data_IF_156806302538
#
_entry.id   IF_156806302538
#
_cell.length_a   1.000
_cell.length_b   1.000
_cell.length_c   1.000
_cell.angle_alpha   90.00
_cell.angle_beta   90.00
_cell.angle_gamma   90.00
#
_symmetry.space_group_name_H-M   'P 1'
#
loop_
_entity.id
_entity.type
_entity.pdbx_description
1 polymer ?
#
# COMPACT_ATOMS: atom_id res chain seq x y z
N UNK A 1 -3.45 -26.89 -24.28
CA UNK A 1 -1.98 -26.64 -24.60
C UNK A 1 -1.62 -28.10 -24.24
N UNK A 2 -0.85 -28.41 -25.01
CA UNK A 2 0.10 -29.70 -25.38
C UNK A 2 1.33 -29.78 -24.20
N UNK A 3 1.22 -31.53 -23.54
CA UNK A 3 1.88 -31.83 -22.73
C UNK A 3 3.56 -32.01 -23.58
N UNK A 4 4.38 -31.48 -23.24
CA UNK A 4 5.88 -32.08 -23.75
C UNK A 4 6.71 -32.53 -22.61
N UNK A 5 6.67 -33.84 -22.70
CA UNK A 5 7.48 -34.80 -22.12
C UNK A 5 8.96 -34.81 -23.14
N UNK A 6 10.10 -34.73 -22.54
CA UNK A 6 11.28 -34.75 -22.94
C UNK A 6 12.59 -35.74 -22.18
N UNK A 7 12.13 -36.80 -23.07
CA UNK A 7 13.05 -38.31 -22.47
C UNK A 7 14.13 -38.14 -22.36
N UNK A 8 14.96 -38.77 -21.67
CA UNK A 8 16.54 -39.24 -21.19
C UNK A 8 17.70 -39.37 -22.18
N UNK A 9 18.95 -39.68 -21.88
CA UNK A 9 19.89 -40.39 -22.30
C UNK A 9 21.04 -39.82 -23.58
N UNK A 10 21.86 -38.99 -23.14
CA UNK A 10 23.68 -39.85 -23.71
C UNK A 10 24.49 -39.92 -22.43
N UNK A 11 24.97 -40.71 -22.36
CA UNK A 11 26.28 -40.94 -21.62
C UNK A 11 27.50 -41.43 -22.18
N UNK A 12 28.43 -40.70 -22.04
CA UNK A 12 29.75 -41.05 -22.75
C UNK A 12 30.70 -41.00 -21.38
N UNK A 13 31.48 -42.18 -21.43
CA UNK A 13 32.55 -42.70 -21.14
C UNK A 13 33.74 -42.02 -22.03
N UNK A 14 34.76 -41.50 -20.83
CA UNK A 14 35.95 -41.51 -21.52
C UNK A 14 37.05 -41.96 -20.70
N UNK A 15 37.47 -43.05 -20.74
CA UNK A 15 38.63 -43.59 -20.00
C UNK A 15 39.85 -43.36 -20.57
N UNK A 16 41.26 -43.31 -19.78
CA UNK A 16 42.63 -43.20 -20.26
C UNK A 16 43.13 -42.37 -19.70
N UNK A 17 44.09 -42.77 -18.73
CA UNK A 17 45.61 -43.38 -18.79
C UNK A 17 46.59 -42.34 -18.38
N UNK A 18 47.58 -42.92 -17.54
CA UNK A 18 48.57 -41.90 -16.91
C UNK A 18 48.92 -42.30 -15.23
N UNK A 19 49.73 -43.88 -15.65
CA UNK A 19 50.68 -44.25 -14.33
C UNK A 19 51.60 -43.54 -14.44
N UNK A 20 51.94 -42.31 -13.55
CA UNK A 20 53.41 -41.77 -13.33
C UNK A 20 54.03 -42.80 -11.72
N UNK A 21 54.80 -43.03 -12.08
CA UNK A 21 55.97 -43.60 -11.11
C UNK A 21 55.97 -43.26 -9.80
N UNK A 22 55.80 -42.92 -8.62
CA UNK A 22 55.94 -42.38 -7.65
C UNK A 22 57.27 -42.98 -6.43
N UNK A 23 58.10 -42.17 -6.73
CA UNK A 23 59.48 -42.79 -5.33
C UNK A 23 58.70 -42.94 -4.73
N UNK A 24 59.08 -43.47 -3.65
CA UNK A 24 58.62 -43.93 -2.25
C UNK A 24 59.71 -42.98 -1.17
N UNK A 25 58.94 -41.95 -0.77
CA UNK A 25 59.41 -41.60 0.75
C UNK A 25 59.05 -42.13 1.82
N UNK A 26 59.55 -42.14 2.53
CA UNK A 26 59.69 -42.34 3.93
C UNK A 26 58.34 -42.37 4.71
N UNK A 27 57.69 -42.94 4.83
CA UNK A 27 56.17 -42.27 5.97
C UNK A 27 57.02 -41.87 7.22
N UNK A 28 56.85 -40.93 7.22
CA UNK A 28 56.41 -39.97 9.11
C UNK A 28 54.75 -40.07 9.00
N UNK A 29 54.78 -41.15 10.08
CA UNK A 29 53.67 -41.60 10.55
C UNK A 29 53.00 -39.77 11.31
N UNK A 30 51.89 -39.20 9.94
CA UNK A 30 51.79 -38.15 10.45
C UNK A 30 50.37 -38.78 11.36
N UNK A 31 50.16 -38.18 12.77
CA UNK A 31 49.07 -38.67 13.29
C UNK A 31 48.36 -37.73 12.98
N UNK A 32 47.12 -38.13 12.11
CA UNK A 32 45.85 -37.34 11.90
C UNK A 32 45.23 -36.94 13.24
N UNK A 33 45.60 -35.67 13.21
CA UNK A 33 44.74 -34.97 14.68
C UNK A 33 43.47 -34.98 13.90
N UNK A 34 42.40 -35.65 13.85
CA UNK A 34 41.04 -35.23 13.71
C UNK A 34 40.69 -33.90 15.31
N UNK A 35 41.16 -32.96 14.82
CA UNK A 35 40.60 -31.61 15.01
C UNK A 35 39.14 -31.48 15.21
N UNK A 36 38.47 -32.67 15.87
CA UNK A 36 36.60 -32.56 16.05
C UNK A 36 36.33 -30.65 16.25
N UNK A 37 36.36 -29.83 15.40
CA UNK A 37 35.26 -28.66 15.65
C UNK A 37 34.44 -28.37 16.09
N UNK A 38 34.10 -28.40 17.34
CA UNK A 38 32.33 -27.75 17.76
C UNK A 38 30.99 -27.68 16.64
N UNK A 39 30.56 -28.08 16.18
CA UNK A 39 29.50 -27.21 15.67
C UNK A 39 29.41 -25.94 15.66
N UNK A 40 29.82 -24.84 14.98
CA UNK A 40 29.79 -23.28 15.55
C UNK A 40 27.94 -23.59 16.05
N UNK A 41 27.75 -22.79 16.74
CA UNK A 41 26.31 -23.04 17.29
C UNK A 41 25.87 -21.74 17.47
N UNK A 42 25.83 -21.11 15.79
CA UNK A 42 25.30 -20.02 15.49
C UNK A 42 23.67 -19.83 15.72
N UNK A 43 23.51 -19.15 17.19
CA UNK A 43 22.45 -18.35 17.68
C UNK A 43 22.21 -17.54 16.15
N UNK A 44 21.13 -17.89 15.89
CA UNK A 44 20.68 -16.86 14.25
C UNK A 44 20.21 -15.37 14.63
N UNK A 45 20.83 -14.34 14.03
CA UNK A 45 20.90 -12.97 14.25
C UNK A 45 19.49 -12.36 14.72
N UNK A 46 19.50 -11.62 15.42
CA UNK A 46 17.84 -11.15 15.77
C UNK A 46 17.78 -9.50 15.21
N UNK A 47 16.71 -9.33 15.00
CA UNK A 47 16.38 -7.75 14.01
C UNK A 47 16.24 -6.94 15.15
N UNK A 48 16.37 -5.54 14.73
CA UNK A 48 16.05 -4.53 15.63
C UNK A 48 14.67 -3.71 14.56
N UNK A 49 13.44 -3.53 14.75
CA UNK A 49 12.54 -2.44 14.07
C UNK A 49 13.42 -0.90 14.19
N UNK A 50 12.90 -0.31 13.41
CA UNK A 50 12.95 1.23 13.45
C UNK A 50 12.53 1.75 14.74
N UNK A 51 11.37 1.26 15.22
CA UNK A 51 11.00 1.56 16.84
C UNK A 51 11.85 1.29 17.87
N UNK A 52 12.93 0.53 17.71
CA UNK A 52 13.63 0.32 18.34
C UNK A 52 13.47 -1.57 19.44
N UNK A 53 12.84 -1.87 18.35
CA UNK A 53 12.06 -3.57 18.91
C UNK A 53 13.13 -4.65 18.72
N UNK A 54 13.53 -5.32 19.40
CA UNK A 54 14.23 -6.46 18.62
C UNK A 54 13.71 -7.91 18.81
N UNK A 55 13.89 -8.36 17.63
CA UNK A 55 12.74 -9.56 17.09
C UNK A 55 13.58 -10.43 16.52
N UNK A 56 13.06 -11.74 17.01
CA UNK A 56 13.59 -12.96 16.69
C UNK A 56 13.44 -13.28 15.06
N UNK A 57 14.29 -14.58 14.77
CA UNK A 57 14.11 -15.13 13.01
C UNK A 57 12.31 -15.76 13.52
N UNK A 58 11.73 -15.27 12.64
CA UNK A 58 9.89 -15.82 13.23
C UNK A 58 9.19 -14.83 13.13
N UNK A 59 9.29 -14.14 14.12
CA UNK A 59 8.80 -12.75 14.66
C UNK A 59 8.13 -11.54 13.67
N UNK A 60 7.46 -11.46 14.27
CA UNK A 60 6.64 -9.82 13.58
C UNK A 60 6.01 -8.62 14.41
N UNK A 61 5.65 -8.09 14.47
CA UNK A 61 5.09 -6.78 14.64
C UNK A 61 4.43 -5.60 14.18
N UNK A 62 3.45 -5.27 14.63
CA UNK A 62 2.56 -4.12 13.65
C UNK A 62 2.99 -3.26 14.25
N UNK A 63 3.40 -1.72 14.12
CA UNK A 63 3.26 -0.46 14.65
C UNK A 63 2.91 0.51 14.12
N UNK A 64 2.13 1.15 14.16
CA UNK A 64 1.06 2.29 13.73
C UNK A 64 0.75 1.95 12.45
N UNK A 65 1.95 2.49 11.21
CA UNK A 65 1.69 1.83 9.77
C UNK A 65 2.73 1.26 9.29
N UNK A 66 3.33 0.40 10.25
CA UNK A 66 4.54 -0.49 9.75
C UNK A 66 4.22 -1.80 10.49
N UNK A 67 4.14 -2.68 9.41
CA UNK A 67 4.20 -4.30 9.44
C UNK A 67 5.85 -4.84 9.41
N UNK A 68 6.64 -4.98 10.71
CA UNK A 68 7.69 -5.50 10.19
C UNK A 68 7.89 -6.60 10.49
N UNK A 69 8.52 -8.15 9.52
CA UNK A 69 9.20 -9.13 9.99
C UNK A 69 10.62 -9.44 10.37
N UNK A 70 11.23 -10.72 10.74
CA UNK A 70 12.63 -10.74 10.99
C UNK A 70 12.36 -11.92 10.16
N UNK A 71 13.26 -12.32 9.10
CA UNK A 71 13.50 -13.98 8.46
C UNK A 71 15.06 -13.99 8.75
N UNK A 72 15.07 -14.94 9.03
CA UNK A 72 15.95 -15.89 9.16
C UNK A 72 17.79 -15.68 8.62
N UNK A 73 17.19 -15.68 7.14
CA UNK A 73 18.65 -15.46 6.02
C UNK A 73 18.15 -14.06 5.30
N UNK A 74 17.40 -13.07 5.72
CA UNK A 74 17.23 -11.89 4.99
C UNK A 74 16.99 -10.56 5.81
N UNK A 75 17.23 -10.86 7.01
CA UNK A 75 17.23 -9.96 8.22
C UNK A 75 15.59 -9.65 8.07
N UNK A 76 15.40 -8.11 8.28
CA UNK A 76 14.45 -7.48 8.77
C UNK A 76 13.94 -6.89 7.70
N UNK A 77 12.66 -7.21 7.35
CA UNK A 77 11.52 -6.82 6.10
C UNK A 77 10.67 -6.11 6.97
N UNK A 78 10.11 -4.16 6.24
CA UNK A 78 9.13 -3.70 6.72
C UNK A 78 8.36 -3.41 5.92
N UNK A 79 6.74 -3.63 5.92
CA UNK A 79 6.16 -2.91 4.81
C UNK A 79 5.48 -1.85 5.59
N UNK A 80 5.40 -0.73 4.86
CA UNK A 80 4.42 0.85 5.06
C UNK A 80 3.25 0.43 4.64
N UNK A 81 2.70 1.12 5.19
CA UNK A 81 1.16 1.46 5.03
C UNK A 81 0.75 2.82 4.08
N UNK A 82 0.28 3.13 3.53
CA UNK A 82 -0.56 4.23 3.57
C UNK A 82 -1.46 5.05 3.64
N UNK A 83 -2.07 5.89 4.19
CA UNK A 83 -3.55 6.49 4.24
C UNK A 83 -3.90 7.17 3.69
N UNK A 84 -5.37 6.87 3.08
CA UNK A 84 -6.35 7.71 2.54
C UNK A 84 -6.35 9.41 3.18
N UNK A 85 -6.52 10.27 2.60
CA UNK A 85 -6.61 11.25 3.43
C UNK A 85 -8.02 11.44 3.87
N UNK A 86 -8.49 11.91 5.51
CA UNK A 86 -9.38 11.89 5.78
C UNK A 86 -10.19 13.23 5.05
N UNK A 87 -11.94 13.05 4.60
CA UNK A 87 -12.63 14.02 4.34
C UNK A 87 -13.64 14.29 5.08
N UNK A 88 -13.65 14.59 6.19
CA UNK A 88 -14.65 14.64 7.39
C UNK A 88 -13.76 15.46 8.59
N UNK A 89 -14.99 16.81 8.84
CA UNK A 89 -14.54 17.51 9.97
C UNK A 89 -14.35 16.54 11.38
N UNK A 90 -14.29 15.77 11.67
CA UNK A 90 -14.60 14.71 12.25
C UNK A 90 -13.60 13.74 12.83
N UNK A 91 -12.84 13.46 11.83
CA UNK A 91 -11.80 12.94 11.51
C UNK A 91 -10.98 12.53 12.84
N UNK A 92 -10.38 11.63 13.27
CA UNK A 92 -9.38 11.22 14.16
C UNK A 92 -8.64 10.17 14.14
N UNK A 93 -7.83 9.94 15.04
CA UNK A 93 -6.92 8.64 14.90
C UNK A 93 -6.69 7.83 16.12
N UNK A 94 -7.64 6.40 15.97
CA UNK A 94 -7.66 5.73 17.31
C UNK A 94 -5.94 5.67 18.16
N UNK A 95 -6.17 5.28 19.09
CA UNK A 95 -4.73 5.00 19.87
C UNK A 95 -4.27 3.03 19.44
N UNK A 96 -3.12 3.58 18.46
CA UNK A 96 -2.48 2.27 18.04
C UNK A 96 -2.74 2.49 16.42
N UNK A 97 -3.62 3.02 15.77
CA UNK A 97 -4.46 3.16 14.45
C UNK A 97 -3.07 3.27 13.45
N UNK A 98 -3.12 3.41 12.12
CA UNK A 98 -2.77 3.98 11.28
C UNK A 98 -3.22 4.70 10.72
N UNK A 99 -4.39 4.91 10.33
CA UNK A 99 -5.48 5.81 9.54
C UNK A 99 -6.35 6.83 10.39
N UNK A 100 -6.08 7.74 9.86
CA UNK A 100 -7.51 8.77 10.19
C UNK A 100 -8.88 7.52 9.81
N UNK A 101 -9.65 7.89 11.18
CA UNK A 101 -11.53 7.57 10.78
C UNK A 101 -12.25 8.59 10.55
N UNK A 102 -13.21 8.59 10.17
CA UNK A 102 -14.05 9.20 9.92
C UNK A 102 -15.72 8.89 10.68
N UNK A 103 -15.81 9.02 11.66
CA UNK A 103 -17.41 8.48 12.39
C UNK A 103 -18.60 8.48 11.79
N UNK A 104 -18.80 10.01 11.59
CA UNK A 104 -20.20 9.97 10.96
C UNK A 104 -20.02 10.09 9.03
N UNK A 105 -18.77 9.39 8.86
CA UNK A 105 -18.37 8.83 7.49
C UNK A 105 -17.73 10.62 6.94
N UNK A 106 -17.72 10.77 5.16
CA UNK A 106 -17.68 11.76 4.93
C UNK A 106 -18.35 12.62 5.17
N UNK A 107 -17.92 14.17 5.60
CA UNK A 107 -18.62 15.50 5.47
C UNK A 107 -17.91 16.98 5.37
N UNK A 108 -18.31 18.13 5.05
CA UNK A 108 -17.64 18.97 5.09
C UNK A 108 -18.30 20.45 5.72
N UNK A 109 -17.61 21.34 6.32
CA UNK A 109 -18.02 22.47 6.90
C UNK A 109 -18.04 23.63 5.82
N UNK A 110 -19.24 24.41 5.48
CA UNK A 110 -19.40 25.12 4.80
C UNK A 110 -18.98 26.39 5.77
N UNK A 111 -18.15 27.30 4.97
CA UNK A 111 -17.35 28.05 5.61
C UNK A 111 -17.78 29.14 6.21
N UNK A 112 -19.24 29.54 5.37
CA UNK A 112 -19.74 30.99 5.69
C UNK A 112 -20.79 31.05 6.87
N UNK A 113 -21.02 29.84 7.29
CA UNK A 113 -22.11 29.38 8.40
C UNK A 113 -21.71 28.27 9.45
N UNK A 114 -20.22 28.06 9.46
CA UNK A 114 -19.95 26.67 9.67
C UNK A 114 -20.64 25.35 10.05
N UNK A 115 -21.64 25.19 8.98
CA UNK A 115 -22.89 23.92 9.63
C UNK A 115 -22.29 22.46 8.86
N UNK A 116 -22.19 21.76 9.06
CA UNK A 116 -21.36 20.31 8.84
C UNK A 116 -22.31 19.40 7.66
N UNK A 117 -22.42 19.43 6.32
CA UNK A 117 -23.13 18.66 5.64
C UNK A 117 -22.63 17.07 5.34
N UNK A 118 -23.39 16.49 5.09
CA UNK A 118 -22.43 14.79 4.51
C UNK A 118 -22.26 15.04 2.72
N UNK A 119 -20.98 13.99 2.57
CA UNK A 119 -20.91 14.04 0.82
C UNK A 119 -21.82 13.54 0.44
N UNK A 120 -22.07 13.43 -0.79
CA UNK A 120 -23.03 12.71 -1.96
C UNK A 120 -23.70 13.73 -2.31
N UNK A 121 -24.69 14.34 -1.50
CA UNK A 121 -25.70 15.03 -2.29
C UNK A 121 -25.52 16.77 -2.12
N UNK A 122 -25.92 17.66 -2.84
CA UNK A 122 -25.88 18.88 -2.75
C UNK A 122 -26.74 19.94 -1.64
N UNK A 123 -26.55 20.50 -0.88
CA UNK A 123 -27.24 21.80 -0.11
C UNK A 123 -27.86 23.31 0.15
N UNK A 124 -29.34 23.21 -0.26
CA UNK A 124 -29.36 24.83 -0.61
C UNK A 124 -29.05 25.20 1.01
N UNK A 125 -28.50 26.13 1.08
CA UNK A 125 -28.61 27.47 2.66
C UNK A 125 -28.28 28.42 1.90
N UNK A 126 -29.15 29.49 2.08
CA UNK A 126 -28.71 31.09 2.15
C UNK A 126 -28.74 31.72 0.89
N UNK A 127 -29.21 30.73 -0.25
CA UNK A 127 -29.30 31.19 -2.09
C UNK A 127 -27.92 30.61 -2.25
N UNK A 128 -27.10 29.77 -1.38
CA UNK A 128 -26.01 29.28 -2.13
C UNK A 128 -26.48 27.44 -2.31
N UNK A 129 -25.76 26.74 -3.05
CA UNK A 129 -25.88 25.35 -3.63
C UNK A 129 -24.50 24.90 -2.91
N UNK A 130 -24.23 24.36 -1.99
CA UNK A 130 -23.04 23.67 -1.22
C UNK A 130 -22.91 22.46 -1.27
N UNK A 131 -21.86 21.91 -1.67
CA UNK A 131 -21.76 20.48 -2.26
C UNK A 131 -20.35 20.07 -1.22
N UNK A 132 -20.39 18.64 -0.27
CA UNK A 132 -19.08 18.07 -0.21
C UNK A 132 -18.51 17.50 -1.10
N UNK A 133 -17.03 17.38 -1.53
CA UNK A 133 -16.69 16.71 -2.79
C UNK A 133 -16.68 14.92 -1.88
N UNK A 134 -17.01 14.16 -2.97
CA UNK A 134 -16.00 12.52 -2.39
C UNK A 134 -15.10 12.32 -2.10
N UNK A 135 -14.95 11.53 -1.08
CA UNK A 135 -13.36 10.99 -1.17
C UNK A 135 -12.50 10.96 -2.27
N UNK A 136 -10.86 11.95 -1.92
CA UNK A 136 -10.21 11.49 -3.33
C UNK A 136 -8.86 10.97 -2.97
N UNK A 137 -9.06 9.12 -3.23
CA UNK A 137 -7.92 8.21 -3.07
C UNK A 137 -6.78 8.73 -3.64
N UNK A 138 -6.51 9.50 -4.10
CA UNK A 138 -4.99 10.40 -4.64
C UNK A 138 -4.43 10.94 -3.69
N UNK A 139 -5.26 11.72 -2.56
CA UNK A 139 -4.27 12.86 -1.85
C UNK A 139 -4.14 12.09 -0.52
N UNK A 140 -2.22 12.25 0.09
CA UNK A 140 -1.94 11.81 1.20
C UNK A 140 -2.89 12.01 2.02
N UNK A 141 -2.65 10.68 3.01
CA UNK A 141 -3.17 10.63 4.35
C UNK A 141 -3.06 11.68 5.28
N UNK A 142 -2.83 12.77 5.15
CA UNK A 142 -2.94 13.65 5.86
C UNK A 142 -4.20 14.34 6.51
N UNK A 143 -4.21 15.20 7.48
CA UNK A 143 -5.32 15.98 8.05
C UNK A 143 -5.37 17.37 7.63
N UNK A 144 -5.78 17.72 6.38
CA UNK A 144 -5.95 18.79 5.90
C UNK A 144 -7.33 19.87 5.35
N UNK A 145 -7.14 21.30 6.33
CA UNK A 145 -8.50 21.48 6.54
C UNK A 145 -9.60 21.75 5.02
N UNK A 146 -8.65 22.10 3.78
CA UNK A 146 -9.12 21.51 2.48
C UNK A 146 -9.88 21.04 2.21
N UNK A 147 -9.62 19.57 2.89
CA UNK A 147 -10.00 18.23 2.16
C UNK A 147 -11.98 18.42 2.92
N UNK A 148 -12.04 19.10 3.59
CA UNK A 148 -13.18 19.15 4.43
C UNK A 148 -14.34 20.51 4.02
N UNK A 149 -13.83 20.98 3.37
CA UNK A 149 -14.58 22.36 3.29
C UNK A 149 -15.64 22.18 2.16
N UNK A 150 -16.79 22.87 2.00
CA UNK A 150 -17.76 22.49 1.64
C UNK A 150 -17.56 23.40 0.12
N UNK A 151 -18.04 23.21 -0.80
CA UNK A 151 -17.84 24.25 -2.00
C UNK A 151 -19.34 24.26 -2.06
N UNK A 152 -19.53 25.91 -1.88
CA UNK A 152 -20.19 26.83 -2.13
C UNK A 152 -21.00 27.57 -3.26
N UNK A 153 -21.90 27.47 -4.47
CA UNK A 153 -21.87 28.17 -5.46
C UNK A 153 -23.07 28.69 -5.03
N UNK A 154 -23.63 30.40 -6.15
CA UNK A 154 -24.84 30.58 -6.01
C UNK A 154 -25.64 30.45 -6.55
N UNK A 155 -27.01 30.33 -6.39
CA UNK A 155 -28.36 29.78 -6.97
C UNK A 155 -28.33 31.00 -7.78
N UNK A 156 -28.57 30.81 -9.19
CA UNK A 156 -28.64 31.37 -10.09
C UNK A 156 -30.20 30.78 -10.38
N UNK A 157 -31.05 30.90 -10.43
CA UNK A 157 -32.63 31.07 -10.56
C UNK A 157 -32.75 32.13 -11.60
N UNK A 158 -32.12 31.55 -12.95
CA UNK A 158 -32.66 32.16 -13.96
C UNK A 158 -34.06 31.97 -14.19
N UNK A 159 -35.27 32.93 -14.08
CA UNK A 159 -36.35 32.00 -14.34
C UNK A 159 -36.35 31.68 -15.86
N UNK A 160 -37.23 30.45 -16.09
CA UNK A 160 -37.19 30.03 -17.74
C UNK A 160 -37.44 30.96 -18.60
N UNK A 161 -36.49 31.40 -19.48
CA UNK A 161 -37.26 32.29 -20.66
C UNK A 161 -38.16 31.48 -20.94
N UNK A 162 -39.23 32.09 -20.79
CA UNK A 162 -40.69 31.93 -21.70
C UNK A 162 -40.12 32.11 -23.16
N UNK A 163 -39.93 31.47 -24.02
CA UNK A 163 -39.73 31.97 -25.50
C UNK A 163 -41.52 32.77 -25.62
N UNK A 164 -41.79 33.83 -25.89
CA UNK A 164 -42.70 34.06 -26.91
C UNK A 164 -43.62 33.07 -27.75
N UNK A 165 -44.69 32.54 -26.96
CA UNK A 165 -45.47 31.64 -28.76
C UNK A 165 -45.18 32.20 -29.89
N UNK A 166 -44.21 31.81 -30.83
CA UNK A 166 -44.55 32.19 -32.10
C UNK A 166 -45.73 31.57 -32.69
N UNK A 167 -46.66 32.70 -32.99
CA UNK A 167 -47.57 32.68 -33.76
C UNK A 167 -47.43 32.66 -35.02
N UNK A 168 -47.05 31.27 -35.69
CA UNK A 168 -46.89 31.20 -37.08
C UNK A 168 -47.76 31.39 -37.86
N UNK A 169 -48.12 32.55 -38.60
CA UNK A 169 -49.50 32.54 -39.52
C UNK A 169 -49.63 31.71 -40.52
N UNK A 170 -50.43 30.50 -40.60
CA UNK A 170 -50.62 29.64 -41.74
C UNK A 170 -51.05 30.80 -42.55
N UNK A 171 -50.58 30.94 -43.50
CA UNK A 171 -50.50 31.51 -45.22
C UNK A 171 -51.32 30.36 -46.34
N UNK A 172 -52.51 30.28 -46.18
CA UNK A 172 -53.35 29.66 -46.94
C UNK A 172 -52.80 30.16 -48.61
N UNK A 173 -52.05 29.62 -49.05
CA UNK A 173 -51.94 29.04 -50.55
C UNK A 173 -53.27 28.56 -51.25
N UNK A 174 -54.50 29.58 -51.89
CA UNK A 174 -55.04 28.89 -53.32
C UNK A 174 -54.13 28.48 -54.03
#
# INVERSE_FOLDING_TARGET
MKLLTLTTVLILTVTLCGTTLAKHHPLKRFLLQTTTTPPLTTTPPTCTTPGGQTLFPGQEVTEECRYCYCESHWGLTCYYFDCRSPMCVDAYRPPGACCWECPTGNNCRILSTGEVIPAGEPVERDGMLCECPPQDDFLPGRLVEENYIALCTRVTTMPPTTAPPTTIPSTVAN
#
